data_IF_466334101420
#
_entry.id   IF_466334101420
#
_cell.length_a   1.000
_cell.length_b   1.000
_cell.length_c   1.000
_cell.angle_alpha   90.00
_cell.angle_beta   90.00
_cell.angle_gamma   90.00
#
_symmetry.space_group_name_H-M   'P 1'
#
loop_
_entity.id
_entity.type
_entity.pdbx_description
1 polymer ?
#
# COMPACT_ATOMS: atom_id res chain seq x y z
N UNK A 1 11.54 -7.00 -11.57
CA UNK A 1 12.13 -8.58 -10.99
C UNK A 1 13.75 -7.07 -10.79
N UNK A 2 14.08 -6.82 -11.81
CA UNK A 2 15.57 -5.99 -11.37
C UNK A 2 15.23 -4.76 -10.35
N UNK A 3 14.40 -4.17 -9.94
CA UNK A 3 13.97 -3.65 -8.73
C UNK A 3 14.34 -4.55 -7.31
N UNK A 4 13.54 -5.68 -7.38
CA UNK A 4 13.16 -6.67 -5.95
C UNK A 4 14.59 -6.95 -5.68
N UNK A 5 15.34 -7.49 -7.06
CA UNK A 5 16.94 -8.28 -6.72
C UNK A 5 17.90 -7.28 -6.04
N UNK A 6 17.72 -6.57 -6.57
CA UNK A 6 18.73 -5.35 -6.14
C UNK A 6 18.39 -4.99 -4.73
N UNK A 7 17.23 -5.16 -4.41
CA UNK A 7 16.96 -4.60 -2.89
C UNK A 7 16.70 -6.10 -2.48
N UNK A 8 17.63 -7.25 -2.57
CA UNK A 8 18.05 -8.57 -2.27
C UNK A 8 16.88 -9.42 -1.62
N UNK A 9 16.13 -8.81 -2.62
CA UNK A 9 14.52 -9.75 -3.00
C UNK A 9 15.07 -11.04 -3.76
N UNK A 10 14.62 -12.49 -3.36
CA UNK A 10 14.99 -13.59 -3.61
C UNK A 10 13.64 -14.66 -4.21
N UNK A 11 13.75 -14.80 -5.46
CA UNK A 11 12.63 -15.64 -6.05
C UNK A 11 13.39 -17.22 -6.42
N UNK A 12 13.01 -18.18 -5.94
CA UNK A 12 13.52 -19.82 -6.12
C UNK A 12 12.25 -20.79 -6.98
N UNK A 13 12.61 -21.36 -7.81
CA UNK A 13 11.29 -22.22 -8.33
C UNK A 13 9.94 -21.87 -9.13
N UNK A 14 10.58 -20.86 -8.86
CA UNK A 14 8.78 -20.09 -9.78
C UNK A 14 9.01 -19.14 -10.83
N UNK A 15 8.18 -19.50 -11.85
CA UNK A 15 8.42 -18.35 -12.88
C UNK A 15 6.87 -17.12 -12.72
N UNK A 16 6.62 -16.50 -13.89
CA UNK A 16 5.25 -15.75 -13.73
C UNK A 16 4.47 -15.94 -15.07
N UNK A 17 3.00 -16.59 -14.26
CA UNK A 17 1.86 -16.52 -15.50
C UNK A 17 1.93 -14.87 -16.20
N UNK A 18 1.59 -14.66 -17.31
CA UNK A 18 1.55 -13.49 -18.10
C UNK A 18 -0.47 -13.40 -18.65
N UNK A 19 -0.68 -12.52 -18.64
CA UNK A 19 -2.37 -12.10 -18.79
C UNK A 19 -1.91 -11.90 -20.80
N UNK A 20 -3.31 -11.39 -21.05
CA UNK A 20 -3.33 -11.19 -22.38
C UNK A 20 -2.39 -9.57 -22.64
N UNK A 21 -2.08 -8.69 -21.54
CA UNK A 21 -1.28 -7.43 -21.64
C UNK A 21 0.29 -8.16 -21.69
N UNK A 22 0.60 -9.07 -21.42
CA UNK A 22 1.97 -9.98 -20.92
C UNK A 22 2.27 -9.69 -19.45
N UNK A 23 1.51 -8.98 -19.02
CA UNK A 23 1.75 -8.61 -17.58
C UNK A 23 1.60 -9.71 -16.16
N UNK A 24 2.40 -9.89 -15.24
CA UNK A 24 2.74 -11.24 -14.40
C UNK A 24 1.76 -10.70 -13.48
N UNK A 25 0.84 -12.34 -13.18
CA UNK A 25 -0.45 -11.91 -12.75
C UNK A 25 0.18 -13.09 -11.67
N UNK A 26 0.26 -14.32 -11.75
CA UNK A 26 0.66 -15.26 -10.92
C UNK A 26 1.82 -15.67 -10.63
N UNK A 27 2.23 -16.09 -9.78
CA UNK A 27 3.79 -17.17 -9.36
C UNK A 27 3.10 -18.78 -10.19
N UNK A 28 3.70 -19.48 -10.75
CA UNK A 28 3.83 -20.81 -11.14
C UNK A 28 5.05 -21.35 -10.91
N UNK A 29 5.32 -22.48 -10.48
CA UNK A 29 6.39 -23.65 -9.97
C UNK A 29 7.07 -24.36 -11.27
N UNK A 30 8.16 -23.97 -11.31
CA UNK A 30 8.75 -24.27 -12.34
C UNK A 30 8.99 -25.79 -11.85
N UNK A 31 9.26 -26.07 -10.78
CA UNK A 31 9.05 -27.15 -10.61
C UNK A 31 8.68 -28.06 -9.34
N UNK A 32 8.72 -29.38 -8.66
CA UNK A 32 7.65 -30.24 -7.74
C UNK A 32 7.83 -29.16 -6.33
N UNK A 33 7.41 -28.94 -5.60
CA UNK A 33 7.79 -28.04 -4.09
C UNK A 33 7.44 -29.08 -2.89
N UNK A 34 8.63 -28.94 -1.61
CA UNK A 34 7.95 -29.47 -0.86
C UNK A 34 7.90 -28.57 0.47
N UNK A 35 7.29 -29.30 1.03
CA UNK A 35 6.79 -27.90 2.23
C UNK A 35 7.55 -26.97 3.19
N UNK A 36 8.50 -27.39 2.65
CA UNK A 36 9.97 -26.80 3.42
C UNK A 36 10.68 -25.71 2.66
N UNK A 37 9.97 -25.90 1.69
CA UNK A 37 10.97 -25.21 0.16
C UNK A 37 10.44 -23.13 0.09
N UNK A 38 11.95 -22.34 0.23
CA UNK A 38 11.59 -20.94 0.55
C UNK A 38 11.67 -20.54 -1.00
N UNK A 39 10.23 -20.31 -1.61
CA UNK A 39 9.78 -19.77 -3.05
C UNK A 39 10.13 -18.17 -2.90
N UNK A 40 9.75 -17.23 -1.53
CA UNK A 40 9.98 -16.28 -2.03
C UNK A 40 10.32 -15.16 -0.50
N UNK A 41 11.85 -14.58 -0.51
CA UNK A 41 12.28 -13.56 0.41
C UNK A 41 12.20 -12.38 0.38
N UNK A 42 11.71 -12.00 1.21
CA UNK A 42 11.25 -10.15 1.36
C UNK A 42 12.37 -9.80 2.51
N UNK A 43 13.07 -8.71 1.42
CA UNK A 43 13.62 -7.99 2.90
C UNK A 43 12.94 -6.91 3.42
N UNK A 44 12.79 -6.84 4.39
CA UNK A 44 11.74 -5.64 4.95
C UNK A 44 12.31 -4.20 4.68
N UNK A 45 13.13 -3.51 3.90
CA UNK A 45 13.62 -2.64 3.40
C UNK A 45 12.70 -2.66 2.59
N UNK A 46 12.38 -3.26 1.74
CA UNK A 46 11.47 -3.68 0.41
C UNK A 46 9.93 -3.66 0.57
N UNK A 47 9.58 -3.52 1.79
CA UNK A 47 8.41 -3.49 2.23
C UNK A 47 7.66 -2.28 2.90
N UNK A 48 6.34 -1.64 2.80
CA UNK A 48 6.21 -0.72 3.25
C UNK A 48 5.06 -0.58 4.45
N UNK A 49 5.52 -0.37 5.15
CA UNK A 49 4.95 -0.57 6.46
C UNK A 49 5.69 1.11 7.54
N UNK A 50 4.96 0.44 9.09
CA UNK A 50 5.36 1.86 9.83
C UNK A 50 7.32 1.99 10.20
N UNK A 51 7.11 0.37 9.93
CA UNK A 51 9.06 0.84 10.14
C UNK A 51 9.95 0.88 9.12
N UNK A 52 9.31 0.77 7.72
CA UNK A 52 10.17 1.41 6.54
C UNK A 52 9.65 2.82 6.10
N UNK A 53 8.51 3.63 6.84
CA UNK A 53 8.62 5.19 7.00
C UNK A 53 9.06 5.75 7.35
N UNK A 54 10.03 5.47 8.47
CA UNK A 54 10.51 5.73 9.55
C UNK A 54 12.40 6.03 8.89
N UNK A 55 12.43 5.23 7.33
CA UNK A 55 13.93 5.44 6.77
C UNK A 55 13.52 6.59 5.67
N UNK A 56 12.29 7.42 5.64
CA UNK A 56 12.10 7.80 4.10
C UNK A 56 12.10 9.55 4.26
N UNK A 57 13.23 9.89 3.94
CA UNK A 57 13.44 11.32 4.30
C UNK A 57 12.27 12.12 3.11
N UNK A 58 11.93 13.54 3.63
CA UNK A 58 11.11 14.59 3.02
C UNK A 58 12.19 15.71 3.20
N UNK A 59 11.72 16.95 2.62
CA UNK A 59 12.32 18.62 2.37
C UNK A 59 12.84 18.97 3.99
N UNK A 60 11.96 18.28 4.84
CA UNK A 60 12.11 19.37 6.09
C UNK A 60 12.44 18.04 7.39
N UNK A 61 12.78 17.17 6.83
CA UNK A 61 12.82 15.74 8.23
C UNK A 61 12.85 14.53 7.59
N UNK A 62 12.00 13.45 8.52
CA UNK A 62 11.49 12.41 8.42
C UNK A 62 10.34 12.00 7.84
N UNK A 63 9.65 10.85 7.59
CA UNK A 63 8.01 10.70 7.12
C UNK A 63 7.41 10.11 8.61
N UNK A 64 8.06 9.71 9.10
CA UNK A 64 7.65 9.33 10.48
C UNK A 64 7.39 10.09 11.67
N UNK A 65 8.17 11.46 11.37
CA UNK A 65 7.91 12.92 11.90
C UNK A 65 6.03 13.37 11.86
N UNK A 66 5.53 13.25 10.80
CA UNK A 66 4.45 13.64 10.29
C UNK A 66 3.28 12.75 10.30
N UNK A 67 3.62 11.17 9.99
CA UNK A 67 2.68 9.99 10.01
C UNK A 67 2.71 8.87 10.74
N UNK A 68 3.65 8.91 11.89
CA UNK A 68 3.43 8.42 12.95
C UNK A 68 2.17 8.54 13.98
N UNK A 69 1.39 9.49 14.02
CA UNK A 69 0.04 9.53 14.68
C UNK A 69 -1.14 9.39 14.28
N UNK A 70 -0.55 9.18 12.39
CA UNK A 70 -1.69 8.59 11.55
C UNK A 70 -1.63 7.04 11.42
N UNK A 71 -0.60 6.41 11.46
CA UNK A 71 0.31 4.85 12.34
C UNK A 71 -0.83 4.56 13.19
N UNK A 72 -0.55 5.54 14.63
CA UNK A 72 -0.52 5.16 15.89
C UNK A 72 -2.54 5.61 15.57
N UNK A 73 -3.25 6.21 15.43
CA UNK A 73 -4.38 6.28 15.14
C UNK A 73 -5.21 4.82 14.22
N UNK A 74 -4.89 4.71 13.06
CA UNK A 74 -4.93 3.56 12.47
C UNK A 74 -3.97 3.20 11.67
N UNK A 75 -3.45 2.18 11.60
CA UNK A 75 -2.47 1.16 10.81
C UNK A 75 -3.02 1.37 9.17
N UNK A 76 -4.18 0.71 9.04
CA UNK A 76 -4.21 0.95 7.35
C UNK A 76 -4.50 2.36 6.78
N UNK A 77 -4.65 3.45 7.83
CA UNK A 77 -4.67 4.59 7.14
C UNK A 77 -3.05 5.17 6.93
N UNK A 78 -2.56 4.78 8.10
CA UNK A 78 -0.93 5.18 8.31
C UNK A 78 -0.02 4.38 6.59
N UNK A 79 -0.79 3.36 6.14
CA UNK A 79 -0.46 2.80 5.15
C UNK A 79 -0.60 3.02 3.55
N UNK A 80 -1.72 3.45 3.96
CA UNK A 80 -3.01 4.40 2.90
C UNK A 80 -2.25 5.72 2.29
N UNK A 81 -1.65 6.43 3.80
CA UNK A 81 -1.10 7.91 3.39
C UNK A 81 0.25 7.83 3.11
N UNK A 82 1.15 6.50 3.40
CA UNK A 82 2.92 6.03 2.74
C UNK A 82 2.69 5.73 1.63
N UNK A 83 1.92 5.11 1.03
CA UNK A 83 1.68 4.66 -0.21
C UNK A 83 1.18 5.45 -1.31
N UNK A 84 0.51 6.67 -0.61
CA UNK A 84 -0.04 7.63 -1.35
C UNK A 84 1.54 8.82 -1.70
N UNK A 85 1.89 9.27 -0.63
CA UNK A 85 3.21 9.73 -0.67
C UNK A 85 4.16 9.21 -0.99
N UNK A 86 4.55 8.03 -1.62
CA UNK A 86 5.67 7.39 -2.52
C UNK A 86 4.84 7.76 -4.39
N UNK A 87 3.38 7.35 -4.13
CA UNK A 87 2.83 7.33 -5.10
C UNK A 87 3.14 8.79 -6.17
N UNK A 88 2.86 9.91 -5.31
CA UNK A 88 3.32 11.21 -5.61
C UNK A 88 4.44 11.48 -6.19
N UNK A 89 5.68 11.42 -5.50
CA UNK A 89 7.04 11.22 -6.21
C UNK A 89 7.15 10.65 -7.65
N UNK A 90 6.27 9.89 -7.48
CA UNK A 90 6.62 9.04 -9.31
C UNK A 90 7.67 8.18 -9.02
N UNK A 91 8.77 8.43 -10.16
CA UNK A 91 9.95 7.53 -10.12
C UNK A 91 11.10 8.09 -9.29
N UNK A 92 10.75 8.85 -8.89
CA UNK A 92 11.76 9.31 -7.29
C UNK A 92 11.48 8.56 -6.28
N UNK A 93 10.22 7.46 -6.36
CA UNK A 93 9.82 7.02 -5.38
C UNK A 93 10.32 5.52 -5.18
N UNK A 94 11.51 5.23 -4.25
CA UNK A 94 12.09 4.02 -3.80
C UNK A 94 10.93 2.81 -4.42
N UNK A 95 9.52 2.99 -3.88
CA UNK A 95 8.80 1.91 -3.99
C UNK A 95 8.07 1.93 -5.19
N UNK A 96 8.47 2.98 -6.10
CA UNK A 96 7.72 3.25 -7.48
C UNK A 96 7.56 2.15 -8.12
N UNK A 97 8.54 1.16 -8.78
CA UNK A 97 7.87 -0.35 -9.09
C UNK A 97 6.83 -1.10 -8.77
N UNK A 98 7.41 -1.20 -7.17
CA UNK A 98 6.19 -1.87 -6.48
C UNK A 98 4.89 -1.82 -6.56
N UNK A 99 4.35 -0.17 -6.42
CA UNK A 99 3.40 0.60 -6.48
C UNK A 99 2.67 0.54 -8.29
N UNK A 100 3.81 0.95 -8.90
CA UNK A 100 2.97 0.07 -9.95
C UNK A 100 2.15 -0.79 -10.67
N UNK A 101 2.52 -1.84 -9.95
CA UNK A 101 2.23 -3.24 -9.67
C UNK A 101 0.37 -2.96 -9.26
N UNK A 102 0.25 -2.04 -8.67
CA UNK A 102 -1.16 -2.05 -7.32
C UNK A 102 -2.11 -1.88 -8.34
N UNK A 103 -2.52 -2.78 -8.96
CA UNK A 103 -3.46 -2.46 -9.71
C UNK A 103 -5.00 -2.80 -9.23
N UNK A 104 -5.37 -1.23 -8.98
CA UNK A 104 -7.10 -1.21 -8.42
C UNK A 104 -8.16 -0.62 -9.39
N UNK A 105 -9.06 -1.08 -9.23
CA UNK A 105 -10.34 -0.65 -10.57
C UNK A 105 -10.88 0.23 -9.41
N UNK A 106 -11.76 0.90 -9.27
CA UNK A 106 -12.90 1.87 -9.27
C UNK A 106 -14.11 1.76 -9.54
N UNK A 107 -15.23 0.90 -8.64
CA UNK A 107 -16.41 0.37 -9.07
C UNK A 107 -17.17 1.76 -9.73
N UNK A 108 -17.53 1.90 -10.91
CA UNK A 108 -18.51 2.93 -11.99
C UNK A 108 -19.52 2.62 -11.08
N UNK A 109 -20.39 3.91 -10.93
CA UNK A 109 -21.57 4.29 -10.53
C UNK A 109 -22.50 3.61 -11.05
N UNK A 110 -22.55 3.02 -12.42
CA UNK A 110 -23.83 2.19 -12.86
C UNK A 110 -23.99 0.70 -12.09
N UNK A 111 -22.46 0.35 -11.84
CA UNK A 111 -22.32 -0.78 -11.35
C UNK A 111 -22.80 -1.21 -9.95
N UNK A 112 -22.55 0.24 -9.37
CA UNK A 112 -22.81 0.54 -8.08
C UNK A 112 -24.02 0.55 -7.96
N UNK A 113 -25.13 0.82 -8.49
CA UNK A 113 -26.15 1.19 -8.59
C UNK A 113 -27.20 -0.33 -8.86
N UNK A 114 -26.64 -1.43 -9.49
CA UNK A 114 -27.33 -3.13 -9.46
C UNK A 114 -26.67 -3.49 -8.00
N UNK A 115 -25.58 -3.57 -7.82
CA UNK A 115 -25.05 -3.86 -6.10
C UNK A 115 -26.03 -3.03 -4.94
N UNK A 116 -26.54 -2.23 -5.77
CA UNK A 116 -27.21 -1.59 -4.34
C UNK A 116 -28.37 -2.92 -3.31
N UNK A 117 -28.60 -2.75 -2.21
CA UNK A 117 -29.12 -3.68 -1.41
C UNK A 117 -28.45 -4.57 -1.27
N UNK A 118 -27.17 -5.03 -1.26
CA UNK A 118 -26.42 -6.15 -1.28
C UNK A 118 -25.44 -6.12 -0.35
N UNK A 119 -24.46 -6.56 0.40
CA UNK A 119 -23.45 -6.79 1.29
C UNK A 119 -22.57 -5.77 0.64
N UNK A 120 -21.96 -6.10 -0.48
CA UNK A 120 -21.18 -5.20 -1.43
C UNK A 120 -21.21 -4.03 -1.60
N UNK A 121 -22.42 -3.56 -1.67
CA UNK A 121 -22.78 -2.30 -1.54
C UNK A 121 -22.81 -0.79 -0.34
N UNK A 122 -23.18 -2.08 0.91
CA UNK A 122 -22.70 -1.24 2.31
C UNK A 122 -21.44 -1.31 2.60
N UNK A 123 -20.58 -2.83 2.38
CA UNK A 123 -18.81 -2.72 2.30
C UNK A 123 -18.15 -1.44 1.74
N UNK A 124 -18.81 -1.13 0.16
CA UNK A 124 -18.25 -0.19 -0.48
C UNK A 124 -18.55 1.27 0.33
N UNK A 125 -20.01 1.24 0.97
CA UNK A 125 -20.25 2.64 1.49
C UNK A 125 -19.63 2.59 2.67
N UNK A 126 -19.61 1.64 3.63
CA UNK A 126 -18.10 2.06 4.77
C UNK A 126 -16.81 2.45 4.23
N UNK A 127 -16.07 1.99 3.37
CA UNK A 127 -14.68 2.14 2.66
C UNK A 127 -14.72 4.00 2.15
N UNK A 128 -16.35 4.25 1.54
CA UNK A 128 -16.30 5.54 1.21
C UNK A 128 -16.28 7.10 2.34
N UNK A 129 -16.90 6.07 3.35
CA UNK A 129 -17.47 6.91 4.98
C UNK A 129 -15.82 7.07 5.69
N UNK A 130 -15.09 6.15 5.40
CA UNK A 130 -13.63 5.93 5.91
C UNK A 130 -13.09 6.98 5.51
N UNK A 131 -12.99 7.04 3.96
CA UNK A 131 -11.90 7.82 3.39
C UNK A 131 -12.20 9.34 3.85
N UNK A 132 -13.74 9.03 3.53
CA UNK A 132 -13.98 10.92 4.42
C UNK A 132 -13.51 11.20 5.95
N UNK A 133 -13.32 10.31 6.93
CA UNK A 133 -12.81 10.29 7.74
C UNK A 133 -11.31 10.45 8.07
N UNK A 134 -10.76 9.60 7.29
CA UNK A 134 -9.15 9.95 7.35
C UNK A 134 -9.15 11.34 6.82
N UNK A 135 -9.82 11.93 5.35
CA UNK A 135 -9.72 13.32 4.88
C UNK A 135 -9.51 14.05 5.92
N UNK A 136 -10.80 13.84 7.09
CA UNK A 136 -11.24 14.84 7.89
C UNK A 136 -10.29 14.82 8.68
N UNK A 137 -9.40 13.64 9.54
CA UNK A 137 -8.69 13.19 10.37
C UNK A 137 -7.30 14.15 9.86
N UNK A 138 -6.98 14.56 8.73
CA UNK A 138 -5.81 14.49 7.94
C UNK A 138 -5.50 16.61 8.10
N UNK A 139 -6.95 16.63 7.59
CA UNK A 139 -6.80 18.25 7.40
C UNK A 139 -7.30 18.81 8.97
N UNK A 140 -7.35 17.79 9.78
CA UNK A 140 -8.05 18.86 10.89
C UNK A 140 -6.24 18.26 12.20
N UNK A 141 -5.43 17.77 11.45
CA UNK A 141 -4.32 16.82 12.39
C UNK A 141 -3.22 17.64 11.36
N UNK A 142 -2.77 16.48 11.37
CA UNK A 142 -1.15 16.58 10.67
C UNK A 142 -0.82 17.25 9.23
N UNK A 143 -2.09 17.18 8.73
CA UNK A 143 -2.14 18.22 7.06
C UNK A 143 -2.05 19.28 7.02
N UNK A 144 -2.78 19.90 8.43
CA UNK A 144 -3.68 21.17 9.04
C UNK A 144 -2.64 22.37 8.66
N UNK A 145 -1.12 22.48 8.75
CA UNK A 145 -0.52 23.17 8.30
C UNK A 145 0.98 22.71 8.02
N UNK A 146 0.75 22.15 6.72
CA UNK A 146 1.70 21.45 6.25
C UNK A 146 2.77 22.43 5.01
N UNK A 147 3.38 23.15 5.80
CA UNK A 147 4.55 23.95 5.70
C UNK A 147 5.50 23.27 4.19
N UNK A 148 5.24 21.92 4.53
CA UNK A 148 6.20 21.08 3.74
C UNK A 148 5.96 21.13 2.23
N UNK A 149 4.80 20.63 2.25
CA UNK A 149 4.12 20.09 0.89
C UNK A 149 3.89 18.87 0.79
N UNK A 150 3.93 18.06 2.40
CA UNK A 150 3.89 16.58 2.47
C UNK A 150 2.93 15.98 2.21
N UNK A 151 1.64 16.71 2.24
CA UNK A 151 -0.07 16.20 1.96
C UNK A 151 -0.21 16.73 0.60
N UNK A 152 0.08 17.85 0.08
CA UNK A 152 0.07 18.19 -1.52
C UNK A 152 -0.19 16.58 -2.29
N UNK A 153 -1.64 16.98 -3.06
CA UNK A 153 -1.71 15.98 -3.87
C UNK A 153 -2.62 15.10 -2.96
N UNK A 154 -2.28 14.68 -2.00
CA UNK A 154 -3.12 13.41 -0.56
C UNK A 154 -4.73 14.07 0.00
N UNK A 155 -4.83 15.34 -0.37
CA UNK A 155 -6.23 15.74 0.11
C UNK A 155 -7.02 15.61 -0.12
N UNK A 156 -7.09 14.81 -1.27
CA UNK A 156 -7.97 14.91 -2.32
C UNK A 156 -9.06 13.22 -2.05
N UNK A 157 -10.37 13.47 -1.67
CA UNK A 157 -10.74 12.16 -1.67
C UNK A 157 -10.97 10.94 -2.42
N UNK A 158 -10.50 10.98 -3.73
CA UNK A 158 -10.40 9.61 -4.76
C UNK A 158 -8.94 9.33 -4.24
N UNK A 159 -7.97 10.57 -4.08
CA UNK A 159 -6.64 9.78 -3.58
C UNK A 159 -6.93 8.60 -2.26
N UNK A 160 -7.22 9.47 -1.49
CA UNK A 160 -7.67 8.24 0.21
C UNK A 160 -8.27 7.46 -0.39
N UNK A 161 -9.33 7.68 -1.07
CA UNK A 161 -10.50 6.18 -1.02
C UNK A 161 -9.58 5.20 -2.28
N UNK A 162 -8.93 5.43 -3.44
CA UNK A 162 -7.35 4.43 -3.77
C UNK A 162 -6.72 3.80 -2.79
N UNK A 163 -5.88 4.78 -2.42
CA UNK A 163 -4.79 4.14 -1.38
C UNK A 163 -5.64 3.03 -0.05
N UNK A 164 -6.91 3.58 0.61
CA UNK A 164 -7.55 2.80 1.16
C UNK A 164 -7.81 1.41 0.69
N UNK A 165 -8.21 1.41 -0.54
CA UNK A 165 -8.69 0.21 -0.90
C UNK A 165 -7.70 -0.74 -1.71
N UNK A 166 -6.27 0.09 -2.20
CA UNK A 166 -5.40 -0.75 -2.10
C UNK A 166 -4.64 -1.32 -0.98
N UNK A 167 -4.35 -0.73 0.23
CA UNK A 167 -4.37 -1.24 1.57
C UNK A 167 -4.98 -2.44 1.83
N UNK A 168 -6.32 -2.11 2.24
CA UNK A 168 -7.04 -3.26 2.24
C UNK A 168 -7.44 -4.54 1.55
N UNK A 169 -6.87 -4.37 -0.11
CA UNK A 169 -6.58 -5.64 -0.64
C UNK A 169 -5.46 -6.04 -0.42
N UNK A 170 -4.06 -5.45 -0.30
CA UNK A 170 -3.00 -6.31 -0.14
C UNK A 170 -2.05 -6.14 0.97
N UNK A 171 -2.42 -5.57 1.76
CA UNK A 171 -2.13 -5.17 2.97
C UNK A 171 -2.00 -6.73 3.85
N UNK A 172 -0.86 -7.21 4.15
CA UNK A 172 -0.99 -8.62 5.06
C UNK A 172 -0.24 -8.04 6.49
N UNK A 173 -0.83 -8.73 7.69
CA UNK A 173 -0.55 -8.11 9.51
C UNK A 173 0.86 -8.87 9.55
N UNK A 174 2.03 -8.34 9.45
CA UNK A 174 2.92 -8.92 10.10
C UNK A 174 3.25 -9.27 11.62
N UNK A 175 3.31 -10.45 12.07
CA UNK A 175 3.83 -10.15 13.80
C UNK A 175 4.97 -10.50 13.42
N UNK A 176 5.91 -9.78 15.26
CA UNK A 176 6.99 -9.74 15.40
C UNK A 176 6.77 -11.28 16.52
N UNK A 177 7.88 -12.25 15.87
CA UNK A 177 8.02 -13.36 16.39
C UNK A 177 9.19 -13.38 17.67
N UNK A 178 8.01 -13.32 18.82
CA UNK A 178 8.97 -13.21 20.20
C UNK A 178 9.43 -14.22 20.11
N UNK A 179 11.39 -14.39 19.92
CA UNK A 179 12.31 -15.25 20.07
C UNK A 179 12.06 -15.59 21.59
N UNK A 180 12.09 -17.07 21.89
CA UNK A 180 11.64 -17.41 23.45
C UNK A 180 13.88 -17.17 23.91
N UNK A 181 13.78 -16.42 24.71
CA UNK A 181 14.85 -16.34 25.46
C UNK A 181 15.43 -17.43 26.30
#
# INVERSE_FOLDING_TARGET
>A
MEWFEKGGGQLSYVDFARDEDDEPVVMIAEEPLSERDVVLQVPMKLTMGRQTQRLVQTKRGLLKDHFDKVFQRNEEWGLACFLLYEQLKGEDSKWGPFIKMLKMRLLRRSIMKELKGTFASELYRQWDLEATHLLAFLKDGPCRHDFNGLCSGMLERTSLRWALWVVKRHAVPVRKEQGDV
#
